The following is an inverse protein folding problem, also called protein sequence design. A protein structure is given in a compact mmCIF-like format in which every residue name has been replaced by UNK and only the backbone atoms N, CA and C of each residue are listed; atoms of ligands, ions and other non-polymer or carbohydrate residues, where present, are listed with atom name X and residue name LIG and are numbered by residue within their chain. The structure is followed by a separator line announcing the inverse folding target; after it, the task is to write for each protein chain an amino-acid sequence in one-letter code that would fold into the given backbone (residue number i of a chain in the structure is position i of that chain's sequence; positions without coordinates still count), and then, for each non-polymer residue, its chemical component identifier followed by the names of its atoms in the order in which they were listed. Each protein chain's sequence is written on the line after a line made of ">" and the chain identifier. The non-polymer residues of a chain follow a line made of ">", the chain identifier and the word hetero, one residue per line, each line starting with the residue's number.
data_IF_018915373794
#
_entry.id   IF_018915373794
#
_cell.length_a   1.000
_cell.length_b   1.000
_cell.length_c   1.000
_cell.angle_alpha   90.00
_cell.angle_beta   90.00
_cell.angle_gamma   90.00
#
_symmetry.space_group_name_H-M   'P 1'
#
loop_
_entity.id
_entity.type
_entity.pdbx_description
1 polymer ?
#
# COMPACT_ATOMS: atom_id res chain seq x y z
N UNK A 1 13.50 17.88 -14.88
CA UNK A 1 13.50 18.03 -13.66
C UNK A 1 14.01 16.55 -13.59
N UNK A 2 15.24 16.57 -13.48
CA UNK A 2 15.99 15.36 -12.88
C UNK A 2 16.13 14.91 -11.83
N UNK A 3 16.05 13.67 -11.76
CA UNK A 3 15.91 12.83 -10.49
C UNK A 3 17.06 12.40 -10.30
N UNK A 4 17.45 13.66 -9.03
CA UNK A 4 19.10 13.44 -9.03
C UNK A 4 19.84 12.59 -7.48
N UNK A 5 18.72 12.47 -7.10
CA UNK A 5 18.83 11.73 -5.88
C UNK A 5 18.49 10.01 -5.34
N UNK A 6 19.04 9.04 -6.77
CA UNK A 6 18.67 7.63 -6.93
C UNK A 6 19.96 7.28 -5.58
N UNK A 7 19.65 6.91 -4.65
CA UNK A 7 20.61 6.03 -3.38
C UNK A 7 20.80 4.60 -3.88
N UNK A 8 21.44 4.36 -4.90
CA UNK A 8 22.63 2.94 -5.45
C UNK A 8 22.43 2.19 -4.18
N UNK A 9 21.69 1.18 -4.05
CA UNK A 9 21.48 0.01 -3.31
C UNK A 9 22.36 -1.34 -3.65
N UNK A 10 23.27 -2.02 -2.74
CA UNK A 10 24.51 -3.14 -2.99
C UNK A 10 23.81 -4.21 -2.65
N UNK A 11 22.26 -4.09 -2.26
CA UNK A 11 21.88 -5.38 -2.55
C UNK A 11 20.66 -5.47 -3.59
N UNK A 12 21.43 -6.31 -4.53
CA UNK A 12 20.44 -6.76 -5.81
C UNK A 12 19.57 -7.67 -6.07
N UNK A 13 19.44 -8.19 -5.02
CA UNK A 13 18.76 -9.57 -4.78
C UNK A 13 17.41 -9.74 -4.01
N UNK A 14 16.76 -8.59 -3.12
CA UNK A 14 15.48 -8.35 -2.64
C UNK A 14 15.06 -7.75 -4.02
N UNK A 15 13.84 -7.82 -4.41
CA UNK A 15 12.79 -6.43 -5.04
C UNK A 15 12.60 -5.68 -4.29
N UNK A 16 12.43 -4.26 -4.93
CA UNK A 16 12.50 -3.13 -4.26
C UNK A 16 10.59 -2.75 -4.88
N UNK A 17 9.96 -2.88 -3.53
CA UNK A 17 8.63 -2.37 -3.69
C UNK A 17 8.52 -1.16 -3.43
N UNK A 18 8.12 -0.04 -4.26
CA UNK A 18 7.51 1.25 -3.99
C UNK A 18 6.35 1.10 -3.57
N UNK A 19 6.07 1.00 -2.37
CA UNK A 19 5.37 1.97 -1.06
C UNK A 19 5.68 2.98 -0.41
N UNK A 20 5.44 4.30 -1.47
CA UNK A 20 5.37 5.08 -0.20
C UNK A 20 4.48 6.11 0.08
N UNK A 21 4.48 6.59 1.19
CA UNK A 21 3.57 7.11 2.38
C UNK A 21 4.59 7.43 3.08
N UNK A 22 3.55 9.06 2.95
CA UNK A 22 3.41 9.81 3.68
C UNK A 22 3.37 9.83 5.42
N UNK A 23 4.31 9.41 6.67
CA UNK A 23 4.07 9.71 7.80
C UNK A 23 4.22 11.23 8.35
N UNK A 24 3.21 11.43 9.60
CA UNK A 24 4.23 12.54 10.53
C UNK A 24 4.79 11.88 11.31
N UNK A 25 6.26 12.36 11.60
CA UNK A 25 7.35 12.16 12.12
C UNK A 25 7.50 13.49 13.13
N UNK A 26 6.45 13.92 14.27
CA UNK A 26 6.84 14.70 15.18
C UNK A 26 6.06 15.92 14.62
N UNK A 27 6.84 17.25 14.52
CA UNK A 27 5.99 18.09 13.45
C UNK A 27 6.23 18.04 11.91
N UNK A 28 7.09 17.19 11.37
CA UNK A 28 7.28 17.03 10.17
C UNK A 28 6.84 15.87 8.86
N UNK A 29 6.40 15.94 8.25
CA UNK A 29 5.96 14.90 6.97
C UNK A 29 7.17 14.04 6.22
N UNK A 30 7.52 13.27 6.36
CA UNK A 30 8.83 12.17 5.89
C UNK A 30 7.94 10.48 5.13
N UNK A 31 8.92 10.88 3.87
CA UNK A 31 8.10 9.60 2.92
C UNK A 31 9.25 8.44 3.55
N UNK A 32 8.02 7.04 3.58
CA UNK A 32 9.31 5.80 3.84
C UNK A 32 9.11 5.47 2.41
N UNK A 33 10.17 4.65 2.41
CA UNK A 33 10.40 3.68 1.58
C UNK A 33 10.93 2.59 1.94
N UNK A 34 10.16 0.85 1.31
CA UNK A 34 10.65 -0.25 1.45
C UNK A 34 11.88 -0.86 0.38
N UNK A 35 12.81 -1.05 1.00
CA UNK A 35 14.00 -1.46 0.26
C UNK A 35 14.74 -2.72 0.46
N UNK A 36 14.13 -4.10 -0.15
CA UNK A 36 14.63 -5.21 0.45
C UNK A 36 14.28 -5.27 1.60
N UNK A 37 15.13 -5.31 2.99
CA UNK A 37 15.05 -5.70 4.88
C UNK A 37 15.07 -4.26 5.13
N UNK A 38 15.10 -3.33 4.80
CA UNK A 38 14.88 -1.84 5.17
C UNK A 38 13.96 -0.99 4.83
N UNK A 39 14.24 0.19 5.50
CA UNK A 39 12.88 1.14 5.28
C UNK A 39 13.74 2.73 5.49
N UNK A 40 13.83 3.30 4.07
CA UNK A 40 14.50 4.39 4.05
C UNK A 40 13.29 5.69 4.15
N UNK A 41 13.70 6.97 5.27
CA UNK A 41 12.56 7.86 5.45
C UNK A 41 13.48 8.74 4.88
N UNK A 42 12.59 9.48 4.09
CA UNK A 42 13.34 10.36 3.30
C UNK A 42 12.53 11.60 3.89
N UNK A 43 13.29 12.50 4.27
CA UNK A 43 12.49 14.05 4.89
C UNK A 43 12.76 15.11 3.92
N UNK A 44 11.92 15.66 3.21
CA UNK A 44 11.67 17.06 2.08
C UNK A 44 11.84 18.35 2.54
N UNK A 45 13.09 19.22 2.33
CA UNK A 45 12.70 20.31 2.68
C UNK A 45 11.42 21.31 2.05
N UNK A 46 10.38 21.59 2.76
CA UNK A 46 9.07 22.39 1.93
C UNK A 46 9.27 23.73 2.02
N UNK A 47 9.17 24.38 1.05
CA UNK A 47 8.78 25.91 0.64
C UNK A 47 8.03 26.55 0.59
N UNK A 48 7.03 26.04 1.25
CA UNK A 48 5.45 26.91 1.76
C UNK A 48 4.46 26.31 0.31
N UNK A 49 5.24 26.09 -0.80
CA UNK A 49 4.59 25.88 -1.93
C UNK A 49 4.57 24.50 -2.79
N UNK A 50 5.87 23.98 -2.13
CA UNK A 50 6.56 23.04 -3.00
C UNK A 50 8.05 22.39 -1.94
N UNK A 51 8.04 20.95 -2.41
CA UNK A 51 9.27 20.49 -1.86
C UNK A 51 10.21 20.38 -3.22
N UNK A 52 10.78 21.01 -2.71
CA UNK A 52 12.33 21.50 -3.67
C UNK A 52 13.93 20.49 -3.67
N UNK A 53 14.44 20.02 -2.69
CA UNK A 53 15.19 19.18 -2.13
C UNK A 53 15.05 18.36 -0.64
N UNK A 54 15.70 16.92 -0.87
CA UNK A 54 15.95 15.90 0.48
C UNK A 54 16.78 16.87 1.27
N UNK A 55 16.08 17.22 2.53
CA UNK A 55 16.15 17.29 3.58
C UNK A 55 17.47 16.63 4.83
N UNK A 56 16.82 15.76 4.89
CA UNK A 56 17.63 14.17 5.45
C UNK A 56 17.02 13.02 5.09
N UNK A 57 17.94 11.99 4.59
CA UNK A 57 17.74 10.25 4.90
C UNK A 57 17.57 9.62 6.08
N UNK A 58 17.11 8.79 6.60
CA UNK A 58 17.64 8.07 7.67
C UNK A 58 16.84 6.94 6.93
N UNK A 59 17.75 5.84 7.59
CA UNK A 59 17.21 3.99 7.33
C UNK A 59 17.12 3.11 8.55
N UNK A 60 15.68 3.12 8.51
CA UNK A 60 15.33 1.66 9.73
C UNK A 60 15.48 0.00 9.28
N UNK A 61 16.35 -0.16 9.81
CA UNK A 61 16.31 -2.14 10.16
C UNK A 61 15.32 -2.07 11.13
N UNK A 62 13.91 -2.89 10.34
CA UNK A 62 12.84 -3.37 10.74
C UNK A 62 13.30 -5.30 11.19
N UNK A 63 13.54 -4.81 12.92
CA UNK A 63 13.98 -6.37 13.38
C UNK A 63 13.20 -7.74 12.78
N UNK A 64 13.94 -8.62 13.41
CA UNK A 64 13.38 -9.89 13.10
C UNK A 64 12.64 -10.21 11.30
N UNK A 65 13.48 -9.41 10.38
CA UNK A 65 13.45 -9.99 9.15
C UNK A 65 14.41 -10.52 8.73
N UNK A 66 14.20 -12.21 8.63
CA UNK A 66 15.09 -12.90 8.26
C UNK A 66 16.31 -12.58 6.95
N UNK A 67 16.97 -13.40 6.88
CA UNK A 67 17.97 -12.95 5.64
C UNK A 67 17.56 -14.12 4.65
N UNK A 68 17.17 -13.47 3.42
CA UNK A 68 16.39 -14.02 2.36
C UNK A 68 15.26 -13.59 2.14
N UNK A 69 14.46 -12.86 3.13
CA UNK A 69 13.53 -12.30 3.35
C UNK A 69 13.27 -11.00 2.56
N UNK A 70 12.03 -10.04 2.89
CA UNK A 70 12.27 -8.63 2.03
C UNK A 70 10.94 -8.21 2.75
N UNK A 71 11.05 -6.86 2.60
CA UNK A 71 9.52 -5.93 2.71
C UNK A 71 8.87 -6.04 2.07
N UNK A 72 7.93 -6.53 1.25
CA UNK A 72 6.71 -6.83 0.26
C UNK A 72 6.02 -5.64 0.16
N UNK A 73 5.35 -4.90 0.95
CA UNK A 73 4.61 -3.84 1.10
C UNK A 73 4.68 -3.21 2.14
N UNK A 74 4.61 -1.44 2.18
CA UNK A 74 4.71 -0.33 3.22
C UNK A 74 3.28 0.21 3.29
N UNK A 75 2.41 0.78 4.52
CA UNK A 75 1.70 1.66 4.60
C UNK A 75 1.82 2.90 5.98
N UNK A 76 1.13 3.54 5.87
CA UNK A 76 0.73 4.49 7.26
C UNK A 76 -0.07 4.06 7.89
N UNK A 77 0.26 4.01 9.36
CA UNK A 77 -1.17 3.60 10.04
C UNK A 77 -1.99 4.65 10.40
N UNK A 78 -3.01 4.89 9.69
CA UNK A 78 -3.74 6.05 10.20
C UNK A 78 -4.70 5.74 12.08
N UNK A 79 -3.84 5.73 12.57
CA UNK A 79 -4.29 5.57 14.08
C UNK A 79 -5.32 6.42 14.87
N UNK A 80 -5.66 7.24 14.27
CA UNK A 80 -7.03 8.16 14.75
C UNK A 80 -7.94 7.40 15.22
N UNK A 81 -8.23 7.34 16.74
CA UNK A 81 -9.09 6.40 17.13
C UNK A 81 -8.86 5.17 17.40
N UNK A 82 -8.01 4.70 16.32
CA UNK A 82 -7.47 3.05 17.03
C UNK A 82 -6.85 3.22 17.93
N UNK A 83 -7.06 1.31 18.57
CA UNK A 83 -6.61 1.19 19.71
C UNK A 83 -4.84 0.40 19.35
N UNK A 84 -4.93 0.38 18.18
CA UNK A 84 -3.52 0.21 17.59
C UNK A 84 -2.19 1.35 17.55
N UNK A 85 -1.04 1.36 18.13
CA UNK A 85 -0.25 2.54 18.27
C UNK A 85 0.98 1.92 17.94
N UNK A 86 1.39 1.92 16.53
CA UNK A 86 1.93 2.12 15.20
C UNK A 86 2.00 2.75 13.70
N UNK A 87 3.20 3.06 13.64
CA UNK A 87 3.01 4.44 12.50
C UNK A 87 3.42 3.51 11.44
N UNK A 88 3.95 2.79 11.54
CA UNK A 88 3.68 1.71 10.04
C UNK A 88 3.47 0.64 9.91
N UNK A 89 2.77 -0.04 9.00
CA UNK A 89 2.48 -1.47 8.36
C UNK A 89 3.33 -2.01 7.11
N UNK A 90 3.58 -3.49 7.63
CA UNK A 90 4.45 -3.53 6.87
C UNK A 90 3.99 -5.07 6.34
N UNK A 91 4.60 -5.56 5.27
CA UNK A 91 4.46 -7.02 5.00
C UNK A 91 5.79 -7.42 4.75
N UNK A 92 6.12 -8.56 5.32
CA UNK A 92 7.15 -9.65 5.08
C UNK A 92 6.91 -10.64 3.83
N UNK A 93 7.82 -10.58 3.15
CA UNK A 93 7.20 -11.70 1.91
C UNK A 93 7.36 -13.02 1.97
N UNK A 94 8.90 -13.56 2.57
CA UNK A 94 9.04 -14.85 3.03
C UNK A 94 8.65 -15.43 3.97
N UNK A 95 8.17 -14.46 4.85
CA UNK A 95 7.62 -14.88 5.75
C UNK A 95 6.30 -14.94 5.98
N UNK A 96 5.87 -14.28 4.76
CA UNK A 96 4.09 -14.22 5.01
C UNK A 96 3.76 -13.60 5.83
N UNK A 97 4.49 -12.72 6.74
CA UNK A 97 3.97 -11.61 7.98
C UNK A 97 3.19 -10.56 7.77
N UNK A 98 2.60 -9.92 8.32
CA UNK A 98 2.27 -8.29 8.65
C UNK A 98 2.73 -7.72 10.08
N UNK A 99 3.08 -6.50 10.11
CA UNK A 99 3.31 -6.22 11.01
C UNK A 99 3.17 -4.82 11.21
N UNK A 100 2.90 -4.70 12.42
CA UNK A 100 3.08 -2.77 13.01
C UNK A 100 4.16 -2.60 13.44
N UNK A 101 4.85 -1.34 12.99
CA UNK A 101 6.24 -1.22 13.37
C UNK A 101 6.16 0.37 13.78
N UNK A 102 6.71 0.98 14.68
CA UNK A 102 6.94 2.39 14.65
C UNK A 102 7.98 2.83 13.62
N UNK A 103 8.26 4.63 13.48
CA UNK A 103 8.75 4.76 12.64
C UNK A 103 10.21 4.86 13.37
N UNK A 104 10.76 4.27 14.77
CA UNK A 104 11.86 3.64 15.26
C UNK A 104 12.60 2.49 15.04
N UNK A 105 11.62 1.64 14.09
CA UNK A 105 11.92 0.73 13.34
C UNK A 105 11.46 -0.83 13.84
N UNK A 106 11.06 -0.64 15.24
CA UNK A 106 10.36 -1.73 16.57
C UNK A 106 9.27 -1.86 16.49
N UNK A 107 9.56 -3.53 16.05
CA UNK A 107 8.53 -3.85 15.77
C UNK A 107 7.56 -4.17 17.26
N UNK A 108 6.24 -3.27 17.35
CA UNK A 108 5.22 -3.38 18.26
C UNK A 108 4.40 -3.98 18.16
N UNK A 109 3.55 -5.02 17.37
CA UNK A 109 2.49 -5.89 16.72
C UNK A 109 2.69 -6.83 16.07
N UNK A 110 2.55 -8.01 16.05
CA UNK A 110 2.29 -8.83 14.77
C UNK A 110 1.03 -9.67 14.51
N UNK A 111 0.61 -9.17 13.52
CA UNK A 111 -0.63 -9.29 12.97
C UNK A 111 -0.60 -10.58 11.99
N UNK A 112 -1.09 -11.75 12.69
CA UNK A 112 -1.31 -13.18 12.35
C UNK A 112 -2.90 -13.49 11.90
N UNK A 113 -3.09 -13.29 10.78
CA UNK A 113 -4.08 -13.80 10.34
C UNK A 113 -4.62 -14.89 11.01
N UNK A 114 -5.72 -15.91 10.92
CA UNK A 114 -5.95 -17.21 11.22
C UNK A 114 -5.91 -17.90 10.15
N UNK A 115 -5.66 -17.58 9.05
CA UNK A 115 -4.99 -18.28 7.47
C UNK A 115 -3.91 -17.89 7.05
N UNK A 116 -3.11 -19.09 6.57
CA UNK A 116 -1.84 -19.04 6.19
C UNK A 116 -2.20 -17.92 5.00
N UNK A 117 -0.86 -16.93 5.18
CA UNK A 117 -1.02 -15.57 3.91
C UNK A 117 0.04 -16.18 3.33
N UNK A 118 -0.14 -16.01 2.08
CA UNK A 118 0.22 -15.70 1.01
C UNK A 118 0.95 -14.38 0.70
N UNK A 119 1.91 -14.30 -0.42
CA UNK A 119 2.69 -12.77 -0.37
C UNK A 119 1.63 -11.55 -0.56
N UNK A 120 1.88 -11.11 0.38
CA UNK A 120 0.85 -9.72 0.29
C UNK A 120 1.77 -8.51 -0.68
N UNK A 121 0.90 -8.20 -1.52
CA UNK A 121 1.56 -6.97 -2.59
C UNK A 121 0.87 -5.60 -2.20
N UNK A 122 -0.33 -5.74 -1.59
CA UNK A 122 -0.74 -4.07 -0.75
C UNK A 122 -1.46 -4.21 0.61
N UNK A 123 -1.58 -3.00 1.05
CA UNK A 123 -2.19 -3.32 2.34
C UNK A 123 -2.30 -1.80 2.27
N UNK A 124 -3.14 -1.67 3.27
CA UNK A 124 -3.82 -0.20 3.81
C UNK A 124 -4.61 -0.22 5.13
N UNK A 125 -4.76 1.05 5.60
CA UNK A 125 -5.04 1.07 7.23
C UNK A 125 -6.22 2.17 7.20
N UNK A 126 -7.68 2.31 7.51
CA UNK A 126 -8.40 2.40 8.43
C UNK A 126 -8.37 2.65 9.91
N UNK A 127 -8.38 2.81 10.54
CA UNK A 127 -8.28 3.00 12.21
C UNK A 127 -7.83 1.27 12.58
N UNK A 128 -8.73 0.28 13.24
CA UNK A 128 -8.62 -1.08 13.69
C UNK A 128 -8.88 -1.94 12.40
N UNK A 129 -9.06 -1.55 11.11
CA UNK A 129 -9.43 -2.55 10.11
C UNK A 129 -7.77 -2.32 9.51
N UNK A 130 -7.58 -3.24 8.78
CA UNK A 130 -6.33 -3.50 7.50
C UNK A 130 -6.98 -4.14 6.26
N UNK A 131 -6.90 -3.65 5.27
CA UNK A 131 -6.86 -4.13 4.15
C UNK A 131 -5.78 -4.28 3.27
N UNK A 132 -6.07 -6.34 2.74
CA UNK A 132 -4.85 -6.31 2.57
C UNK A 132 -5.27 -7.33 0.93
N UNK A 133 -3.99 -6.97 0.13
CA UNK A 133 -4.38 -8.04 -1.12
C UNK A 133 -3.04 -8.96 -1.07
N UNK A 134 -3.22 -10.02 -1.24
CA UNK A 134 -1.98 -11.04 -1.31
C UNK A 134 -2.30 -11.97 -2.33
N UNK A 135 -1.06 -12.54 -3.32
CA UNK A 135 -1.33 -12.99 -4.27
C UNK A 135 -2.35 -13.73 -5.05
N UNK A 136 -2.55 -14.88 -4.38
CA UNK A 136 -3.77 -15.78 -4.40
C UNK A 136 -5.40 -15.50 -4.65
N UNK A 137 -5.90 -14.84 -4.33
CA UNK A 137 -6.73 -14.37 -3.95
C UNK A 137 -7.56 -13.11 -5.47
N UNK A 138 -8.52 -13.08 -5.67
CA UNK A 138 -9.21 -12.28 -6.39
C UNK A 138 -9.98 -10.92 -5.61
N UNK A 139 -10.00 -11.06 -4.38
CA UNK A 139 -10.36 -10.20 -3.57
C UNK A 139 -9.62 -9.54 -2.58
N UNK A 140 -9.92 -8.23 -2.18
CA UNK A 140 -8.84 -7.68 -0.95
C UNK A 140 -9.47 -8.42 0.20
N UNK A 141 -9.18 -8.79 1.34
CA UNK A 141 -9.58 -8.90 2.72
C UNK A 141 -9.72 -8.05 3.74
N UNK A 142 -10.36 -7.72 4.26
CA UNK A 142 -10.76 -6.96 5.42
C UNK A 142 -9.92 -7.61 6.49
N UNK A 143 -9.22 -7.30 7.47
CA UNK A 143 -8.77 -7.85 9.08
C UNK A 143 -9.16 -6.74 9.89
N UNK A 144 -9.71 -7.69 10.87
CA UNK A 144 -10.08 -5.99 12.19
C UNK A 144 -9.12 -7.08 12.68
N UNK A 145 -7.85 -6.29 13.60
CA UNK A 145 -6.89 -5.97 14.05
C UNK A 145 -7.42 -5.91 15.81
N UNK A 146 -8.15 -6.96 16.51
CA UNK A 146 -8.40 -7.08 17.73
C UNK A 146 -6.84 -7.48 18.51
N UNK A 147 -7.61 -7.97 19.69
CA UNK A 147 -6.22 -8.92 20.54
C UNK A 147 -6.62 -10.34 19.29
N UNK A 148 -7.15 -10.37 18.71
CA UNK A 148 -7.10 -12.20 18.27
C UNK A 148 -7.58 -11.60 16.70
N UNK A 149 -6.58 -11.03 15.58
CA UNK A 149 -7.36 -10.46 14.33
C UNK A 149 -7.64 -11.69 13.44
N UNK A 150 -8.81 -11.12 13.00
CA UNK A 150 -9.84 -11.79 12.78
C UNK A 150 -10.45 -11.69 11.47
N UNK A 151 -10.47 -12.00 10.55
CA UNK A 151 -11.07 -11.68 8.84
C UNK A 151 -12.82 -11.07 8.91
N UNK A 152 -12.93 -10.20 8.93
CA UNK A 152 -14.00 -9.21 9.15
C UNK A 152 -14.81 -8.96 7.83
N UNK A 153 -14.59 -9.34 6.88
CA UNK A 153 -14.87 -8.94 5.42
C UNK A 153 -14.04 -8.91 4.33
N UNK A 154 -14.50 -9.02 2.82
CA UNK A 154 -13.47 -8.45 2.05
C UNK A 154 -14.54 -7.38 0.72
N UNK A 155 -13.33 -6.98 0.28
CA UNK A 155 -14.12 -6.53 -0.94
C UNK A 155 -13.97 -6.85 -2.30
N UNK A 156 -15.16 -7.03 -2.56
CA UNK A 156 -15.43 -7.96 -3.95
C UNK A 156 -15.62 -7.01 -5.03
N UNK A 157 -14.68 -7.25 -6.27
CA UNK A 157 -15.33 -6.24 -7.85
C UNK A 157 -16.82 -6.67 -7.95
N UNK A 158 -17.47 -5.87 -8.77
CA UNK A 158 -18.88 -5.60 -9.13
C UNK A 158 -19.13 -6.92 -9.94
N UNK A 159 -20.08 -8.05 -9.69
CA UNK A 159 -20.29 -9.64 -9.86
C UNK A 159 -20.53 -9.24 -11.62
N UNK A 160 -20.44 -8.39 -12.20
CA UNK A 160 -20.47 -8.29 -13.60
C UNK A 160 -18.87 -8.77 -14.45
N UNK A 161 -18.14 -8.88 -13.70
CA UNK A 161 -16.57 -8.53 -14.39
C UNK A 161 -15.67 -10.31 -13.43
N UNK A 162 -16.28 -10.91 -13.25
CA UNK A 162 -15.48 -12.10 -12.50
C UNK A 162 -14.65 -12.95 -13.40
N UNK A 163 -12.90 -12.06 -14.15
CA UNK A 163 -11.96 -12.01 -14.38
C UNK A 163 -11.45 -10.82 -14.11
N UNK A 164 -11.11 -10.44 -12.72
CA UNK A 164 -10.25 -9.36 -12.06
C UNK A 164 -9.80 -9.95 -11.11
N UNK A 165 -8.38 -8.93 -10.89
CA UNK A 165 -7.60 -9.30 -9.57
C UNK A 165 -7.47 -7.78 -9.25
N UNK A 166 -7.51 -7.86 -7.51
CA UNK A 166 -7.00 -6.49 -7.03
C UNK A 166 -5.93 -6.49 -7.12
N UNK A 167 -4.96 -4.96 -7.49
CA UNK A 167 -3.69 -4.94 -7.39
C UNK A 167 -3.20 -3.99 -6.60
N UNK A 168 -3.94 -2.70 -6.08
CA UNK A 168 -4.07 -1.87 -5.15
C UNK A 168 -5.11 -1.59 -4.34
N UNK A 169 -4.58 -1.28 -3.27
CA UNK A 169 -5.87 -0.58 -2.25
C UNK A 169 -5.28 0.14 -1.52
N UNK A 170 -6.24 1.46 -0.84
CA UNK A 170 -6.11 2.73 0.08
C UNK A 170 -6.73 2.85 0.56
N UNK A 171 -6.96 3.36 1.62
CA UNK A 171 -7.94 4.24 2.45
C UNK A 171 -7.67 5.52 2.06
N UNK A 172 -9.36 6.26 1.72
CA UNK A 172 -9.17 7.87 1.11
C UNK A 172 -9.45 8.91 2.02
N UNK A 173 -9.49 8.44 3.81
CA UNK A 173 -10.15 9.20 5.03
C UNK A 173 -11.62 8.98 4.86
N UNK A 174 -12.14 8.59 4.20
CA UNK A 174 -13.68 8.25 4.37
C UNK A 174 -13.91 6.99 3.66
N UNK A 175 -13.57 6.39 2.37
CA UNK A 175 -13.50 5.00 1.72
C UNK A 175 -12.80 4.30 1.69
N UNK A 176 -12.67 2.80 1.04
CA UNK A 176 -11.88 2.04 0.41
C UNK A 176 -11.60 2.08 -0.88
N UNK A 177 -10.78 2.37 -1.58
CA UNK A 177 -10.29 2.34 -3.14
C UNK A 177 -9.68 1.10 -3.59
N UNK A 178 -10.09 0.55 -4.32
CA UNK A 178 -9.32 -0.54 -5.12
C UNK A 178 -9.28 -0.90 -6.75
N UNK A 179 -8.31 -0.82 -6.77
CA UNK A 179 -7.88 -0.77 -8.20
C UNK A 179 -7.38 -2.35 -8.40
N UNK A 180 -8.75 -2.76 -9.69
CA UNK A 180 -8.64 -4.05 -10.49
C UNK A 180 -8.45 -4.25 -11.67
N UNK A 181 -7.88 -5.06 -12.11
CA UNK A 181 -7.23 -5.33 -13.53
C UNK A 181 -7.74 -6.57 -13.67
N UNK A 182 -8.69 -6.74 -14.92
CA UNK A 182 -8.52 -7.58 -15.25
C UNK A 182 -7.59 -8.27 -16.28
N UNK A 183 -8.04 -9.61 -15.92
CA UNK A 183 -7.03 -10.94 -16.37
C UNK A 183 -7.34 -11.52 -17.80
N UNK A 184 -6.07 -12.36 -17.97
CA UNK A 184 -5.76 -12.70 -19.89
C UNK A 184 -6.63 -12.14 -20.64
N UNK A 185 -7.79 -12.07 -20.63
CA UNK A 185 -8.91 -11.83 -21.89
C UNK A 185 -9.47 -10.23 -21.56
N UNK A 186 -9.57 -9.79 -20.72
CA UNK A 186 -10.10 -8.79 -20.12
C UNK A 186 -9.11 -7.72 -19.65
N UNK A 187 -8.42 -7.05 -20.84
CA UNK A 187 -7.37 -6.37 -20.50
C UNK A 187 -8.12 -4.48 -20.10
N UNK A 188 -8.65 -4.86 -18.80
CA UNK A 188 -9.74 -3.43 -18.52
C UNK A 188 -9.54 -3.13 -17.06
N UNK A 189 -9.33 -2.15 -17.06
CA UNK A 189 -9.07 -1.74 -15.39
C UNK A 189 -9.87 -0.90 -14.88
N UNK A 190 -10.28 -0.67 -13.16
CA UNK A 190 -11.26 -0.28 -13.01
C UNK A 190 -11.22 0.03 -11.51
N UNK A 191 -11.89 1.06 -10.50
CA UNK A 191 -11.67 1.36 -9.50
C UNK A 191 -13.16 1.57 -8.65
N UNK A 192 -13.45 0.67 -8.03
CA UNK A 192 -14.61 0.72 -7.27
C UNK A 192 -14.15 1.51 -5.54
N UNK A 193 -15.25 1.56 -5.13
CA UNK A 193 -15.38 2.40 -4.03
C UNK A 193 -16.09 1.29 -2.66
N UNK A 194 -15.78 1.87 -1.53
CA UNK A 194 -16.12 0.62 -0.31
C UNK A 194 -16.51 2.15 0.68
N UNK A 195 -17.43 1.36 1.31
CA UNK A 195 -17.33 2.27 3.01
C UNK A 195 -16.28 1.15 3.84
N UNK A 196 -15.98 2.22 4.53
CA UNK A 196 -14.68 0.82 5.84
C UNK A 196 -15.55 -0.26 6.25
N UNK A 197 -16.60 -0.60 6.18
CA UNK A 197 -17.02 -2.04 6.19
C UNK A 197 -16.99 -3.02 5.47
N UNK A 198 -16.96 -2.66 4.71
CA UNK A 198 -16.68 -3.49 3.01
C UNK A 198 -18.13 -3.49 1.69
N UNK A 199 -18.97 -2.87 2.68
CA UNK A 199 -19.98 -2.44 1.20
C UNK A 199 -19.86 -1.50 0.21
N UNK A 200 -20.05 -2.49 -1.01
CA UNK A 200 -19.88 -1.23 -2.14
C UNK A 200 -20.39 0.01 -2.37
N UNK A 201 -19.83 1.17 -2.63
CA UNK A 201 -20.42 2.43 -2.71
C UNK A 201 -20.86 2.91 -3.85
N UNK A 202 -19.60 2.69 -5.10
CA UNK A 202 -19.87 3.08 -6.38
C UNK A 202 -18.55 2.61 -7.14
N UNK A 203 -18.83 2.37 -8.57
CA UNK A 203 -18.14 2.59 -9.62
C UNK A 203 -17.65 3.80 -9.55
N UNK A 204 -16.42 4.46 -9.33
CA UNK A 204 -15.33 5.27 -10.11
C UNK A 204 -15.31 5.19 -11.05
N UNK A 205 -14.33 4.72 -11.60
CA UNK A 205 -13.61 4.70 -13.05
C UNK A 205 -13.84 3.09 -13.26
N UNK A 206 -14.18 3.07 -15.29
CA UNK A 206 -14.01 2.36 -15.71
C UNK A 206 -13.43 2.86 -16.91
N UNK A 207 -12.10 2.30 -17.28
CA UNK A 207 -11.24 2.74 -18.59
C UNK A 207 -11.33 1.26 -19.73
N UNK A 208 -11.01 1.91 -20.72
CA UNK A 208 -10.24 1.35 -21.81
C UNK A 208 -9.55 0.23 -21.68
N UNK A 209 -9.48 -0.80 -22.39
CA UNK A 209 -8.42 -1.44 -22.61
C UNK A 209 -6.78 -1.19 -22.59
N UNK A 210 -6.10 -1.90 -22.11
CA UNK A 210 -4.31 -1.61 -22.01
C UNK A 210 -4.10 -2.67 -22.47
N UNK A 211 -2.55 -2.48 -22.88
CA UNK A 211 -1.89 -3.44 -23.41
C UNK A 211 -0.88 -3.86 -22.20
N UNK A 212 -0.54 -5.04 -22.56
CA UNK A 212 0.66 -5.80 -21.49
C UNK A 212 2.06 -4.82 -21.06
N UNK A 213 2.12 -3.78 -21.65
CA UNK A 213 3.19 -2.83 -21.40
C UNK A 213 2.64 -1.43 -20.79
N UNK A 214 1.00 -1.40 -20.55
CA UNK A 214 0.67 -0.58 -19.71
C UNK A 214 -0.52 -1.07 -18.88
N UNK A 215 -0.17 -2.11 -18.17
CA UNK A 215 -1.35 -2.94 -16.95
C UNK A 215 -0.69 -1.54 -16.25
N UNK A 216 -1.75 -1.27 -15.25
CA UNK A 216 -1.89 -0.11 -14.18
C UNK A 216 -1.74 -0.77 -12.85
N UNK A 217 -0.82 -0.36 -12.16
CA UNK A 217 0.16 -0.91 -11.00
C UNK A 217 -0.23 -0.56 -9.55
N UNK A 218 -0.13 0.55 -9.44
CA UNK A 218 -0.42 1.37 -8.38
C UNK A 218 -1.77 2.15 -8.16
N UNK A 219 -2.17 2.21 -7.20
CA UNK A 219 -3.25 3.57 -7.01
C UNK A 219 -2.98 4.52 -5.53
N UNK A 220 -2.65 5.76 -5.77
CA UNK A 220 -2.76 6.74 -5.06
C UNK A 220 -4.01 8.23 -4.82
N UNK A 221 -3.36 8.69 -4.31
CA UNK A 221 -4.76 10.01 -4.11
C UNK A 221 -3.41 11.45 -3.54
N UNK A 222 -4.19 12.51 -3.94
CA UNK A 222 -4.18 13.95 -3.37
C UNK A 222 -5.50 14.64 -3.07
N UNK A 223 -5.56 14.89 -2.01
CA UNK A 223 -7.30 15.29 -1.86
C UNK A 223 -8.36 14.56 -2.31
N UNK A 224 -9.10 15.13 -3.22
CA UNK A 224 -10.41 14.35 -3.96
C UNK A 224 -9.81 13.92 -5.33
N UNK A 225 -8.57 13.69 -6.07
CA UNK A 225 -8.10 13.45 -6.62
C UNK A 225 -7.23 12.13 -6.40
N UNK A 226 -7.38 11.19 -7.41
CA UNK A 226 -6.71 10.13 -7.59
C UNK A 226 -6.04 9.73 -8.52
N UNK A 227 -4.68 8.74 -8.73
CA UNK A 227 -3.65 8.25 -9.54
C UNK A 227 -3.70 7.31 -9.88
N UNK A 228 -4.04 6.69 -10.87
CA UNK A 228 -3.06 5.00 -11.51
C UNK A 228 -2.57 5.70 -12.25
N UNK A 229 -1.06 4.54 -11.60
CA UNK A 229 0.44 4.78 -12.20
C UNK A 229 0.29 3.42 -13.09
N UNK A 230 1.01 3.47 -14.30
CA UNK A 230 1.14 2.34 -15.32
C UNK A 230 2.45 1.85 -15.01
N UNK A 231 2.63 0.75 -15.71
CA UNK A 231 4.09 0.20 -16.24
C UNK A 231 4.97 0.94 -16.82
N UNK A 232 4.32 1.42 -17.92
CA UNK A 232 4.90 2.48 -19.04
C UNK A 232 5.69 3.75 -18.31
N UNK A 233 5.10 4.00 -16.79
CA UNK A 233 5.53 5.20 -16.41
C UNK A 233 4.26 6.40 -16.36
N UNK A 234 3.35 5.99 -17.51
CA UNK A 234 2.22 6.59 -17.53
C UNK A 234 1.34 6.85 -15.83
N UNK A 235 0.41 8.18 -16.20
CA UNK A 235 -0.17 8.13 -14.73
C UNK A 235 -1.79 8.88 -14.98
N UNK A 236 -2.79 7.87 -14.59
CA UNK A 236 -4.04 8.69 -15.21
C UNK A 236 -4.65 9.24 -13.90
N UNK A 237 -5.45 10.32 -14.20
CA UNK A 237 -6.12 11.25 -12.94
C UNK A 237 -7.60 11.10 -13.65
N UNK A 238 -8.04 10.87 -12.36
CA UNK A 238 -9.43 10.94 -11.90
C UNK A 238 -9.99 11.54 -10.82
N UNK A 239 -11.31 12.33 -10.68
CA UNK A 239 -11.81 13.22 -9.65
C UNK A 239 -12.61 11.66 -8.91
N UNK A 240 -13.25 11.96 -7.48
CA UNK A 240 -14.07 10.63 -6.45
C UNK A 240 -14.78 11.61 -5.85
#
# INVERSE_FOLDING_TARGET
>A
MLWQYLVRTYDKTAPVVMANVTIRDKETNVVAFAVGRRVFLVRFHFRGHMYDSVESISSLKVDDVITGSWISCINAHYSSGSKLKFDLLISIGVQNEIRGCLVTGEVVKEIKPREELSLVTSIASSGDVIAIIHREFDHVRLLVSDITTKACGSLIPVKHKSCQRPVSVIWTGSMWMVLWVGQERSKVWMISTYKQTGELIKLSVSSSQFSDGDEPISLARFGNTGFVSFKNHSIKLFQF
#
